data_IF_233233343774
#
_entry.id   IF_233233343774
#
_cell.length_a   1.000
_cell.length_b   1.000
_cell.length_c   1.000
_cell.angle_alpha   90.00
_cell.angle_beta   90.00
_cell.angle_gamma   90.00
#
_symmetry.space_group_name_H-M   'P 1'
#
loop_
_entity.id
_entity.type
_entity.pdbx_description
1 polymer ?
#
# COMPACT_ATOMS: atom_id res chain seq x y z
N UNK A 1 -7.39 -3.22 20.01
CA UNK A 1 -6.39 -3.30 18.61
C UNK A 1 -7.85 -2.66 17.56
N UNK A 2 -6.75 -1.69 17.23
CA UNK A 2 -7.39 -0.78 15.76
C UNK A 2 -7.78 -1.89 14.91
N UNK A 3 -9.26 -2.02 14.01
CA UNK A 3 -9.43 -2.70 13.08
C UNK A 3 -8.95 -2.19 12.28
N UNK A 4 -7.73 -2.46 11.39
CA UNK A 4 -7.45 -1.66 10.21
C UNK A 4 -8.48 -2.33 9.09
N UNK A 5 -9.05 -1.36 8.78
CA UNK A 5 -10.12 -1.49 7.39
C UNK A 5 -9.52 -1.73 6.02
N UNK A 6 -9.74 -3.12 5.44
CA UNK A 6 -8.72 -2.79 4.21
C UNK A 6 -10.14 -2.26 2.93
N UNK A 7 -9.88 -1.77 1.63
CA UNK A 7 -10.80 -1.24 0.80
C UNK A 7 -9.88 -1.98 -0.79
N UNK A 8 -10.93 -1.89 -1.47
CA UNK A 8 -10.31 -2.26 -2.74
C UNK A 8 -9.64 -0.77 -3.42
N UNK A 9 -8.53 -1.08 -4.60
CA UNK A 9 -7.99 -0.09 -4.46
C UNK A 9 -7.81 0.19 -6.44
N UNK A 10 -8.94 1.53 -6.04
CA UNK A 10 -9.66 2.20 -7.64
C UNK A 10 -8.65 2.76 -8.41
N UNK A 11 -7.76 3.34 -7.90
CA UNK A 11 -6.74 3.96 -8.62
C UNK A 11 -5.20 4.02 -8.02
N UNK A 12 -4.56 3.33 -8.89
CA UNK A 12 -2.63 3.39 -8.41
C UNK A 12 -1.90 4.37 -7.88
N UNK A 13 -2.38 5.31 -9.12
CA UNK A 13 -1.52 6.60 -9.40
C UNK A 13 -1.87 7.53 -7.52
N UNK A 14 -2.48 7.26 -6.91
CA UNK A 14 -2.95 8.24 -5.45
C UNK A 14 -2.09 7.27 -4.57
N UNK A 15 -1.79 6.60 -4.69
CA UNK A 15 -1.19 5.53 -3.20
C UNK A 15 0.46 6.21 -2.77
N UNK A 16 -0.24 6.16 -1.85
CA UNK A 16 1.04 7.20 -1.10
C UNK A 16 2.47 6.16 -0.77
N UNK A 17 3.50 6.58 -0.74
CA UNK A 17 4.88 5.57 0.06
C UNK A 17 3.83 5.41 1.80
N UNK A 18 4.23 4.56 2.04
CA UNK A 18 4.12 3.85 3.18
C UNK A 18 2.75 3.53 3.83
N UNK A 19 2.07 3.23 2.76
CA UNK A 19 0.70 2.46 2.72
C UNK A 19 1.20 1.09 3.09
N UNK A 20 0.09 0.59 3.93
CA UNK A 20 -0.10 -0.77 4.15
C UNK A 20 -0.99 -1.43 3.06
N UNK A 21 -0.43 -2.78 2.50
CA UNK A 21 -1.72 -3.14 1.71
C UNK A 21 -1.83 -4.31 2.10
N UNK A 22 -2.88 -5.53 1.83
CA UNK A 22 -3.04 -6.93 2.14
C UNK A 22 -3.49 -7.72 1.17
N UNK A 23 -3.18 -8.44 0.54
CA UNK A 23 -3.31 -9.85 -0.20
C UNK A 23 -5.29 -9.88 -0.10
N UNK A 24 -5.80 -10.27 -1.36
CA UNK A 24 -6.76 -10.67 -1.59
C UNK A 24 -6.87 -12.07 -1.24
N UNK A 25 -5.85 -12.86 -1.19
CA UNK A 25 -5.86 -14.47 -1.33
C UNK A 25 -5.16 -14.96 -0.14
N UNK A 26 -3.99 -14.16 0.23
CA UNK A 26 -3.56 -14.43 1.85
C UNK A 26 -3.23 -13.23 2.80
N UNK A 27 -2.86 -13.79 4.16
CA UNK A 27 -3.15 -12.91 5.32
C UNK A 27 -1.79 -11.55 5.26
N UNK A 28 -1.05 -11.69 4.05
CA UNK A 28 0.63 -10.95 4.45
C UNK A 28 -0.26 -9.73 4.11
N UNK A 29 0.92 -8.59 4.72
CA UNK A 29 0.64 -7.39 4.65
C UNK A 29 1.85 -6.71 4.16
N UNK A 30 1.80 -5.79 3.46
CA UNK A 30 3.17 -5.35 2.69
C UNK A 30 2.92 -3.57 2.85
N UNK A 31 4.20 -3.25 3.55
CA UNK A 31 4.47 -1.48 2.84
C UNK A 31 4.72 -1.46 1.37
N UNK A 32 3.86 -0.17 0.71
CA UNK A 32 4.61 0.25 -0.54
C UNK A 32 5.65 1.16 -0.20
N UNK A 33 6.30 0.74 -1.10
CA UNK A 33 7.50 2.01 -1.55
C UNK A 33 7.26 2.85 -2.21
N UNK A 34 7.79 3.65 -2.96
CA UNK A 34 8.02 4.80 -3.94
C UNK A 34 7.66 4.26 -5.17
N UNK A 35 6.70 4.98 -5.74
CA UNK A 35 5.98 4.93 -6.67
C UNK A 35 7.06 4.84 -8.12
N UNK A 36 7.59 3.47 -9.55
CA UNK A 36 8.40 3.76 -9.98
C UNK A 36 8.19 3.88 -11.49
N UNK A 37 7.92 5.62 -12.00
CA UNK A 37 7.33 5.25 -13.41
C UNK A 37 7.62 4.54 -14.35
N UNK A 38 9.11 4.19 -14.76
CA UNK A 38 9.70 3.22 -15.94
C UNK A 38 9.58 2.10 -15.37
N UNK A 39 8.73 1.44 -14.24
CA UNK A 39 8.43 0.47 -14.15
C UNK A 39 6.85 -0.03 -13.59
N UNK A 40 5.84 1.58 -13.83
CA UNK A 40 4.46 1.24 -13.87
C UNK A 40 4.02 0.38 -12.84
N UNK A 41 4.71 0.92 -11.67
CA UNK A 41 4.49 0.29 -10.28
C UNK A 41 5.47 0.27 -9.02
N UNK A 42 4.71 -0.28 -8.03
CA UNK A 42 5.83 -0.11 -6.55
C UNK A 42 6.32 -0.97 -5.93
N UNK A 43 7.23 -0.30 -5.67
CA UNK A 43 8.17 -1.43 -3.82
C UNK A 43 6.93 -1.97 -3.54
N UNK A 44 7.09 -3.11 -2.85
CA UNK A 44 6.74 -3.51 -2.26
C UNK A 44 7.49 -4.46 -1.00
N UNK A 45 7.36 -4.08 -0.07
CA UNK A 45 8.28 -4.41 1.26
C UNK A 45 7.25 -5.08 2.40
N UNK A 46 8.12 -6.25 2.50
CA UNK A 46 6.64 -7.56 3.77
C UNK A 46 7.10 -6.54 5.16
N UNK A 47 6.08 -6.62 5.82
CA UNK A 47 5.51 -6.15 6.85
C UNK A 47 4.91 -6.27 7.89
N UNK A 48 5.29 -6.94 9.08
CA UNK A 48 4.92 -7.65 10.11
C UNK A 48 5.35 -7.22 11.51
N UNK A 49 4.40 -7.61 12.43
CA UNK A 49 4.49 -6.76 13.90
C UNK A 49 4.88 -5.19 13.66
N UNK A 50 5.00 -4.59 13.32
CA UNK A 50 4.98 -2.66 12.90
C UNK A 50 6.66 -2.90 12.20
N UNK A 51 7.17 -3.88 11.95
CA UNK A 51 8.82 -3.95 10.94
C UNK A 51 8.17 -4.05 9.62
N UNK A 52 8.84 -2.78 8.81
CA UNK A 52 9.24 -3.17 7.46
C UNK A 52 10.40 -4.31 7.35
N UNK A 53 10.54 -5.29 6.30
CA UNK A 53 12.24 -5.93 6.21
C UNK A 53 12.32 -5.08 4.93
N UNK A 54 13.63 -4.92 4.79
CA UNK A 54 14.61 -3.70 3.75
C UNK A 54 15.25 -4.76 2.54
N UNK A 55 15.09 -6.59 3.33
CA UNK A 55 16.43 -7.24 2.76
C UNK A 55 15.43 -7.94 1.62
N UNK A 56 14.08 -7.70 1.76
CA UNK A 56 13.61 -8.15 0.54
C UNK A 56 12.29 -7.26 0.27
N UNK A 57 12.70 -6.97 -1.12
CA UNK A 57 11.20 -6.33 -1.97
C UNK A 57 11.00 -6.77 -3.34
N UNK A 58 9.87 -6.46 -3.63
CA UNK A 58 9.41 -7.21 -4.95
C UNK A 58 8.91 -5.81 -5.83
N UNK A 59 9.28 -5.61 -7.24
CA UNK A 59 8.65 -4.63 -7.75
C UNK A 59 7.06 -4.99 -8.23
N UNK A 60 6.24 -4.52 -7.78
CA UNK A 60 4.89 -4.96 -8.52
C UNK A 60 4.32 -3.84 -9.59
N UNK A 61 3.38 -4.50 -10.16
CA UNK A 61 2.84 -3.52 -11.36
C UNK A 61 1.74 -2.95 -10.40
N UNK A 62 1.00 -1.77 -11.04
CA UNK A 62 -0.49 -1.45 -10.91
C UNK A 62 -1.40 -2.06 -10.83
N UNK A 63 -1.25 -2.92 -12.26
CA UNK A 63 -2.49 -4.31 -12.19
C UNK A 63 -2.77 -5.23 -11.28
N UNK A 64 -1.01 -5.68 -11.18
CA UNK A 64 -1.26 -6.40 -10.18
C UNK A 64 -2.13 -5.96 -8.46
N UNK A 65 -1.44 -5.09 -8.72
CA UNK A 65 -1.57 -4.19 -7.36
C UNK A 65 -3.46 -3.59 -7.00
N UNK A 66 -4.03 -3.47 -7.95
CA UNK A 66 -5.37 -3.34 -7.99
C UNK A 66 -6.45 -4.59 -8.16
N UNK A 67 -5.51 -5.52 -8.27
CA UNK A 67 -6.37 -7.22 -9.19
C UNK A 67 -6.18 -8.06 -7.78
N UNK A 68 -5.06 -8.05 -6.94
CA UNK A 68 -4.31 -8.71 -5.86
C UNK A 68 -4.33 -8.23 -4.49
N UNK A 69 -4.57 -6.94 -4.26
CA UNK A 69 -4.76 -6.59 -3.04
C UNK A 69 -5.31 -5.43 -3.00
N UNK A 70 -5.31 -5.21 -1.23
CA UNK A 70 -6.52 -4.13 -0.84
C UNK A 70 -5.75 -3.60 -0.21
N UNK A 71 -5.78 -1.28 0.31
CA UNK A 71 -5.21 -0.91 0.61
C UNK A 71 -5.50 -0.42 2.07
N UNK A 72 -5.10 -0.51 3.10
CA UNK A 72 -5.50 0.12 4.73
C UNK A 72 -6.15 1.50 4.00
N UNK A 73 -7.34 1.41 4.96
CA UNK A 73 -7.93 3.01 4.96
C UNK A 73 -7.54 3.60 5.95
N UNK A 74 -6.55 4.36 5.72
CA UNK A 74 -6.29 5.45 6.14
C UNK A 74 -7.07 6.24 6.85
N UNK A 75 -7.65 6.57 8.08
CA UNK A 75 -8.07 7.86 7.98
C UNK A 75 -7.54 9.44 8.01
N UNK A 76 -7.11 9.93 6.58
CA UNK A 76 -6.61 11.11 6.94
C UNK A 76 -7.41 11.58 7.71
N UNK A 77 -6.65 12.49 8.72
CA UNK A 77 -7.49 13.73 10.15
C UNK A 77 -7.24 14.70 8.71
N UNK A 78 -8.83 15.57 8.75
CA UNK A 78 -9.28 16.26 8.08
C UNK A 78 -8.86 17.42 7.72
N UNK A 79 -7.57 18.00 8.65
CA UNK A 79 -6.41 18.85 8.74
C UNK A 79 -5.73 19.12 7.10
N UNK A 80 -5.50 18.24 7.20
CA UNK A 80 -5.05 18.12 5.45
C UNK A 80 -5.94 18.90 4.04
N UNK A 81 -6.78 19.18 4.06
CA UNK A 81 -7.85 19.42 3.02
C UNK A 81 -8.29 20.79 2.77
N UNK A 82 -7.30 21.73 3.72
CA UNK A 82 -7.74 22.79 4.15
C UNK A 82 -6.29 23.88 4.10
N UNK A 83 -5.25 23.32 3.35
CA UNK A 83 -4.32 24.22 3.28
C UNK A 83 -3.84 23.99 1.20
N UNK A 84 -4.86 23.88 0.65
CA UNK A 84 -4.34 24.06 -1.17
C UNK A 84 -5.56 24.88 -1.72
#
# INVERSE_FOLDING_TARGET
MKSNTFENIFDAYQLVGGAKIKSKKHDEVYELGAYDGNKRGYTLYAFEDGVRFEDFSVIISENELMNNYLIEKTKMPLIQRLAA
#
